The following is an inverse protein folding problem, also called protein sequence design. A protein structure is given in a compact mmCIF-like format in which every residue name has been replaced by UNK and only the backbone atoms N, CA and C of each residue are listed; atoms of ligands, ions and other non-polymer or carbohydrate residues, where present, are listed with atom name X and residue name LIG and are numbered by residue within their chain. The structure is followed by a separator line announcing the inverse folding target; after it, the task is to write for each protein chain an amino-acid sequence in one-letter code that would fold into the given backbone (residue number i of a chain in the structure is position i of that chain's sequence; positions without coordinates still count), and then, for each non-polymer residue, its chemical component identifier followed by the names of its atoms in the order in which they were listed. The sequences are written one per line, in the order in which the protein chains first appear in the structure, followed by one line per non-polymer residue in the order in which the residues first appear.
data_IF_957827811280
#
_entry.id   IF_957827811280
#
_cell.length_a   1.000
_cell.length_b   1.000
_cell.length_c   1.000
_cell.angle_alpha   90.00
_cell.angle_beta   90.00
_cell.angle_gamma   90.00
#
_symmetry.space_group_name_H-M   'P 1'
#
loop_
_entity.id
_entity.type
_entity.pdbx_description
1 polymer ?
#
# COMPACT_ATOMS: atom_id res chain seq x y z
N UNK A 1 6.96 -8.98 -5.92
CA UNK A 1 7.05 -7.96 -6.61
C UNK A 1 7.45 -6.53 -6.55
N UNK A 2 9.07 -6.49 -5.87
CA UNK A 2 9.28 -5.32 -5.48
C UNK A 2 10.27 -4.74 -6.54
N UNK A 3 10.40 -4.93 -7.71
CA UNK A 3 10.89 -4.29 -8.66
C UNK A 3 10.08 -3.47 -9.31
N UNK A 4 9.17 -3.44 -9.37
CA UNK A 4 7.81 -2.57 -10.26
C UNK A 4 7.22 -1.65 -9.45
N UNK A 5 7.66 -1.99 -8.19
CA UNK A 5 6.83 -0.81 -7.36
C UNK A 5 8.38 0.49 -6.75
N UNK A 6 9.27 0.40 -7.50
CA UNK A 6 10.66 0.89 -7.88
C UNK A 6 10.16 1.96 -9.23
N UNK A 7 10.39 3.31 -8.43
CA UNK A 7 10.04 4.62 -9.13
C UNK A 7 10.13 5.01 -10.67
N UNK A 8 11.46 4.39 -11.07
CA UNK A 8 11.89 4.14 -12.32
C UNK A 8 10.79 3.24 -13.26
N UNK A 9 10.61 1.87 -12.34
CA UNK A 9 9.36 0.81 -13.74
C UNK A 9 8.19 1.58 -13.84
N UNK A 10 7.96 2.72 -12.22
CA UNK A 10 6.64 3.12 -12.70
C UNK A 10 6.59 4.27 -13.74
N UNK A 11 7.74 5.23 -13.07
CA UNK A 11 7.79 6.18 -14.78
C UNK A 11 7.71 5.71 -15.87
N UNK A 12 8.73 4.79 -16.30
CA UNK A 12 8.76 4.26 -17.67
C UNK A 12 7.44 3.45 -17.74
N UNK A 13 6.43 3.19 -17.15
CA UNK A 13 5.56 2.29 -17.65
C UNK A 13 4.36 3.86 -17.76
N UNK A 14 4.22 4.08 -16.94
CA UNK A 14 3.46 5.45 -17.08
C UNK A 14 3.77 6.42 -18.20
N UNK A 15 5.32 6.58 -18.84
CA UNK A 15 5.50 7.40 -19.93
C UNK A 15 5.09 6.67 -21.65
N UNK A 16 4.75 5.27 -21.48
CA UNK A 16 4.35 3.98 -22.35
C UNK A 16 3.10 3.99 -22.04
N UNK A 17 2.67 4.30 -21.17
CA UNK A 17 1.29 4.46 -21.55
C UNK A 17 0.02 5.69 -21.53
N UNK A 18 0.92 6.66 -21.79
CA UNK A 18 0.83 7.90 -21.65
C UNK A 18 -0.33 8.49 -22.69
N UNK A 19 -1.32 9.10 -22.91
CA UNK A 19 -2.09 9.15 -24.36
C UNK A 19 -3.19 8.48 -24.67
N UNK A 20 -3.73 7.43 -23.57
CA UNK A 20 -4.44 6.33 -24.20
C UNK A 20 -5.34 7.22 -22.83
N UNK A 21 -7.12 6.96 -23.86
CA UNK A 21 -8.44 7.57 -22.82
C UNK A 21 -7.90 6.09 -21.62
N UNK A 22 -8.07 4.63 -21.75
CA UNK A 22 -7.41 3.93 -20.63
C UNK A 22 -6.01 3.30 -21.06
N UNK A 23 -5.00 3.63 -19.54
CA UNK A 23 -4.12 3.55 -19.68
C UNK A 23 -3.72 2.02 -19.91
N UNK A 24 -3.12 1.66 -21.04
CA UNK A 24 -2.54 0.06 -21.46
C UNK A 24 -1.43 0.07 -21.86
N UNK A 25 -1.09 -1.15 -21.19
CA UNK A 25 0.93 -1.06 -21.67
C UNK A 25 0.40 -2.63 -22.45
N UNK A 26 1.03 -2.80 -23.96
CA UNK A 26 1.32 -3.91 -25.07
C UNK A 26 2.41 -5.51 -24.13
N UNK A 27 2.21 -6.60 -23.93
CA UNK A 27 2.98 -7.16 -23.49
C UNK A 27 4.40 -7.28 -23.81
N UNK A 28 4.55 -7.10 -24.91
CA UNK A 28 6.39 -6.72 -25.67
C UNK A 28 6.75 -5.56 -25.21
N UNK A 29 5.66 -4.38 -25.13
CA UNK A 29 7.05 -3.13 -24.48
C UNK A 29 7.00 -3.75 -23.12
N UNK A 30 6.26 -4.04 -22.26
CA UNK A 30 6.71 -4.97 -20.09
C UNK A 30 7.40 -5.26 -20.55
N UNK A 31 7.68 -6.46 -21.39
CA UNK A 31 8.92 -7.10 -21.46
C UNK A 31 10.53 -7.05 -21.81
N UNK A 32 9.82 -5.55 -22.75
CA UNK A 32 11.18 -4.44 -22.70
C UNK A 32 11.85 -3.58 -22.13
N UNK A 33 10.97 -4.20 -20.33
CA UNK A 33 11.09 -2.66 -19.16
C UNK A 33 13.28 -3.94 -18.76
N UNK A 34 13.66 -3.19 -18.68
CA UNK A 34 15.20 -3.55 -17.87
C UNK A 34 15.23 -2.87 -16.54
N UNK A 35 15.17 -4.92 -15.91
CA UNK A 35 14.92 -4.36 -14.28
C UNK A 35 16.09 -4.95 -13.37
N UNK A 36 16.95 -4.42 -12.64
CA UNK A 36 18.01 -5.46 -11.96
C UNK A 36 17.86 -6.03 -11.00
N UNK A 37 18.04 -7.71 -11.62
CA UNK A 37 17.62 -8.63 -10.81
C UNK A 37 18.71 -9.41 -10.37
N UNK A 38 19.04 -8.95 -8.58
CA UNK A 38 19.54 -9.41 -7.77
C UNK A 38 19.71 -10.91 -7.57
N UNK A 39 21.37 -11.72 -7.23
CA UNK A 39 20.78 -13.53 -6.96
C UNK A 39 19.89 -13.87 -5.77
N UNK A 40 19.47 -14.84 -6.09
CA UNK A 40 17.98 -15.41 -5.54
C UNK A 40 18.47 -15.31 -4.40
N UNK A 41 19.15 -15.65 -3.47
CA UNK A 41 19.52 -14.93 -1.93
C UNK A 41 19.10 -13.74 -1.50
N UNK A 42 19.77 -12.74 -2.29
CA UNK A 42 19.57 -11.27 -2.07
C UNK A 42 18.32 -11.22 -2.73
N UNK A 43 17.15 -11.46 -3.48
CA UNK A 43 15.74 -11.18 -3.83
C UNK A 43 14.93 -11.70 -2.71
N UNK A 44 15.51 -12.72 -2.28
CA UNK A 44 14.68 -13.48 -0.55
C UNK A 44 15.07 -12.46 0.64
N UNK A 45 15.81 -11.71 0.38
CA UNK A 45 16.37 -11.21 1.47
C UNK A 45 15.23 -9.63 1.69
N UNK A 46 15.63 -8.98 0.44
CA UNK A 46 14.64 -8.14 0.03
C UNK A 46 13.32 -7.97 -0.01
N UNK A 47 12.55 -9.04 -0.31
CA UNK A 47 11.39 -9.44 -0.64
C UNK A 47 10.83 -9.73 1.05
N UNK A 48 11.84 -10.48 1.74
CA UNK A 48 11.12 -10.72 3.43
C UNK A 48 11.00 -9.22 4.21
N UNK A 49 11.87 -8.36 3.93
CA UNK A 49 12.48 -7.03 4.34
C UNK A 49 10.98 -6.43 3.80
N UNK A 50 10.86 -5.72 2.58
CA UNK A 50 9.91 -4.97 2.29
C UNK A 50 8.23 -5.27 2.76
N UNK A 51 7.89 -7.16 2.69
CA UNK A 51 6.77 -7.84 3.09
C UNK A 51 6.42 -7.50 4.81
N UNK A 52 7.85 -7.88 5.49
CA UNK A 52 7.37 -7.30 6.99
C UNK A 52 7.05 -5.89 6.83
N UNK A 53 7.43 -4.82 5.94
CA UNK A 53 7.42 -3.89 6.15
C UNK A 53 5.56 -3.59 5.64
N UNK A 54 5.03 -4.18 4.77
CA UNK A 54 3.83 -4.10 4.11
C UNK A 54 2.90 -4.19 5.33
N UNK A 55 3.44 -5.51 6.05
CA UNK A 55 2.74 -6.49 6.93
C UNK A 55 2.39 -4.96 8.14
N UNK A 56 3.78 -4.43 8.50
CA UNK A 56 3.15 -3.07 9.56
C UNK A 56 3.12 -2.21 9.00
N UNK A 57 2.79 -1.71 7.90
CA UNK A 57 1.76 -0.53 7.20
C UNK A 57 0.48 -0.92 7.54
N UNK A 58 0.36 -2.21 7.24
CA UNK A 58 -1.40 -2.88 7.15
C UNK A 58 -1.67 -2.83 9.10
N UNK A 59 -1.04 -3.06 9.93
CA UNK A 59 -1.49 -3.30 10.93
C UNK A 59 -1.55 -1.66 11.62
N UNK A 60 -0.59 -0.72 11.54
CA UNK A 60 -1.11 0.47 11.26
C UNK A 60 -2.24 1.05 11.11
N UNK A 61 -2.42 0.54 9.92
CA UNK A 61 -3.90 1.44 8.84
C UNK A 61 -4.91 0.46 9.99
N UNK A 62 -4.99 -0.39 10.65
CA UNK A 62 -5.71 -1.17 10.85
C UNK A 62 -6.16 -0.22 12.84
N UNK A 63 -4.91 -0.23 13.41
CA UNK A 63 -5.25 0.55 14.90
C UNK A 63 -5.45 1.99 14.13
N UNK A 64 -5.53 2.81 13.31
CA UNK A 64 -6.20 4.21 12.58
C UNK A 64 -7.13 3.91 12.66
N UNK A 65 -7.63 3.40 12.28
CA UNK A 65 -9.20 2.96 11.60
C UNK A 65 -9.89 2.46 13.42
N UNK A 66 -9.54 1.46 13.91
CA UNK A 66 -10.48 1.58 14.86
C UNK A 66 -10.06 2.48 15.91
N UNK A 67 -8.63 3.28 16.34
CA UNK A 67 -8.99 4.64 16.91
C UNK A 67 -10.02 5.33 16.45
N UNK A 68 -9.91 5.88 15.38
CA UNK A 68 -11.06 6.87 14.61
C UNK A 68 -12.39 6.46 14.91
N UNK A 69 -12.86 4.94 15.05
CA UNK A 69 -14.19 3.94 15.29
C UNK A 69 -14.44 4.70 16.93
N UNK A 70 -13.91 4.42 17.73
CA UNK A 70 -13.66 3.96 19.17
C UNK A 70 -14.12 5.95 19.55
N UNK A 71 -12.94 6.99 18.62
CA UNK A 71 -13.28 8.50 19.18
C UNK A 71 -14.45 8.39 18.89
N UNK A 72 -15.26 8.12 17.69
CA UNK A 72 -16.40 8.44 17.25
C UNK A 72 -17.39 8.16 17.93
N UNK A 73 -17.13 6.78 18.72
CA UNK A 73 -18.09 6.16 19.51
C UNK A 73 -18.44 6.78 21.13
N UNK A 74 -17.10 6.95 21.45
CA UNK A 74 -17.18 7.68 22.86
C UNK A 74 -17.51 9.43 22.12
N UNK A 75 -17.37 10.18 21.30
CA UNK A 75 -17.62 11.43 21.14
C UNK A 75 -19.14 11.36 20.99
N UNK A 76 -19.84 10.45 20.47
CA UNK A 76 -21.46 10.42 20.17
C UNK A 76 -21.92 9.84 21.95
N UNK A 77 -21.47 8.80 22.53
CA UNK A 77 -22.00 8.94 24.50
C UNK A 77 -21.40 10.32 24.68
N UNK A 78 -20.80 10.83 24.53
CA UNK A 78 -20.32 12.10 25.68
C UNK A 78 -21.76 13.20 24.86
N UNK A 79 -21.86 13.19 24.15
CA UNK A 79 -23.00 14.28 23.09
C UNK A 79 -24.39 13.51 23.61
N UNK A 80 -24.66 12.29 23.95
CA UNK A 80 -25.72 11.63 24.27
C UNK A 80 -26.02 11.92 25.80
N UNK A 81 -25.13 11.95 26.79
CA UNK A 81 -25.11 12.03 27.68
C UNK A 81 -24.81 10.40 28.23
N UNK A 82 -25.17 9.44 27.56
CA UNK A 82 -25.35 7.48 28.35
C UNK A 82 -23.84 7.83 28.95
N UNK A 83 -22.93 8.36 28.65
CA UNK A 83 -21.92 7.94 29.48
C UNK A 83 -21.68 7.91 31.10
N UNK A 84 -22.97 9.27 31.40
CA UNK A 84 -23.33 8.92 32.80
C UNK A 84 -24.50 8.22 33.76
N UNK A 85 -25.20 7.46 32.91
CA UNK A 85 -25.80 6.99 33.45
C UNK A 85 -24.95 5.37 33.53
N UNK A 86 -24.39 4.88 34.25
CA UNK A 86 -24.00 3.55 34.86
C UNK A 86 -25.13 3.31 35.28
N UNK A 87 -25.39 2.10 35.78
CA UNK A 87 -26.63 1.61 36.77
C UNK A 87 -26.69 1.74 38.12
#
# INVERSE_FOLDING_TARGET
MACLSATAARTWIGTRSAGMVIPSISMQALASLQVPLPPPKEQKRIGSTLAALDEKIRLHTEIVNTTKELRSVVADLLVTGNLLAGP
#
